data_IF_701223962318
#
_entry.id   IF_701223962318
#
_cell.length_a   1.000
_cell.length_b   1.000
_cell.length_c   1.000
_cell.angle_alpha   90.00
_cell.angle_beta   90.00
_cell.angle_gamma   90.00
#
_symmetry.space_group_name_H-M   'P 1'
#
loop_
_entity.id
_entity.type
_entity.pdbx_description
1 polymer ?
#
# COMPACT_ATOMS: atom_id res chain seq x y z
N UNK A 1 18.37 6.02 -23.17
CA UNK A 1 17.84 7.01 -23.61
C UNK A 1 16.91 6.68 -22.36
N UNK A 2 16.34 7.96 -21.26
CA UNK A 2 15.41 8.09 -20.27
C UNK A 2 13.87 8.15 -20.71
N UNK A 3 13.55 6.72 -20.13
CA UNK A 3 11.92 6.51 -20.51
C UNK A 3 10.99 7.49 -19.81
N UNK A 4 11.50 8.04 -18.54
CA UNK A 4 10.50 9.13 -17.32
C UNK A 4 10.52 10.04 -18.39
N UNK A 5 11.01 10.60 -19.56
CA UNK A 5 11.08 11.78 -20.18
C UNK A 5 10.03 11.69 -21.00
N UNK A 6 9.49 10.62 -21.54
CA UNK A 6 8.34 10.28 -23.02
C UNK A 6 6.75 10.41 -21.99
N UNK A 7 6.16 11.24 -22.61
CA UNK A 7 4.70 11.42 -22.16
C UNK A 7 3.57 10.88 -22.81
N UNK A 8 3.30 9.96 -22.05
CA UNK A 8 2.25 8.99 -22.87
C UNK A 8 1.08 9.75 -23.28
N UNK A 9 0.03 10.59 -22.61
CA UNK A 9 -1.07 11.38 -22.33
C UNK A 9 -1.07 12.66 -22.44
N UNK A 10 -1.93 13.40 -23.68
CA UNK A 10 -2.25 14.82 -23.94
C UNK A 10 -3.81 14.65 -23.51
N UNK A 11 -3.59 16.23 -23.60
CA UNK A 11 -5.25 16.90 -23.34
C UNK A 11 -5.72 16.89 -24.68
N UNK A 12 -6.70 16.45 -25.52
CA UNK A 12 -7.22 16.63 -26.72
C UNK A 12 -7.72 18.04 -26.58
N UNK A 13 -7.80 18.89 -27.75
CA UNK A 13 -8.44 20.11 -27.39
C UNK A 13 -9.96 20.02 -28.17
N UNK A 14 -10.11 18.55 -29.38
CA UNK A 14 -11.34 18.74 -29.49
C UNK A 14 -12.26 17.66 -28.58
N UNK A 15 -12.27 16.61 -27.38
CA UNK A 15 -12.65 16.00 -26.96
C UNK A 15 -12.58 16.77 -25.72
N UNK A 16 -11.79 17.61 -25.02
CA UNK A 16 -11.32 18.24 -23.86
C UNK A 16 -11.11 16.65 -22.79
N UNK A 17 -10.74 15.74 -23.43
CA UNK A 17 -10.16 14.45 -22.21
C UNK A 17 -8.61 14.30 -22.37
N UNK A 18 -8.05 13.68 -21.51
CA UNK A 18 -6.81 13.01 -22.02
C UNK A 18 -7.19 11.76 -22.37
N UNK A 19 -6.12 11.64 -23.61
CA UNK A 19 -6.17 10.74 -25.02
C UNK A 19 -4.64 10.32 -24.57
N UNK A 20 -4.73 9.17 -25.02
CA UNK A 20 -3.64 8.30 -26.03
C UNK A 20 -2.84 8.76 -27.18
N UNK A 21 -1.19 8.96 -27.04
CA UNK A 21 -0.92 9.41 -28.42
C UNK A 21 -1.28 8.28 -29.66
N UNK A 22 -1.35 7.40 -29.27
CA UNK A 22 -1.96 6.71 -30.64
C UNK A 22 -3.18 7.03 -31.07
N UNK A 23 -4.08 7.18 -30.27
CA UNK A 23 -5.10 7.53 -30.60
C UNK A 23 -5.45 8.98 -31.39
N UNK A 24 -4.49 9.68 -31.59
CA UNK A 24 -4.39 11.23 -32.54
C UNK A 24 -3.64 10.84 -33.75
N UNK A 25 -3.32 11.74 -34.23
CA UNK A 25 -3.08 11.97 -35.40
C UNK A 25 -1.62 12.33 -35.29
N UNK A 26 -0.71 11.84 -36.35
CA UNK A 26 0.61 11.94 -36.17
C UNK A 26 1.16 13.54 -36.12
N UNK A 27 1.63 14.14 -35.18
CA UNK A 27 2.67 15.35 -35.39
C UNK A 27 1.90 16.31 -34.82
N UNK A 28 1.68 17.29 -35.23
CA UNK A 28 1.05 18.67 -35.11
C UNK A 28 -0.64 18.45 -35.38
N UNK A 29 -0.84 17.21 -36.36
CA UNK A 29 -2.14 17.15 -36.76
C UNK A 29 -2.88 16.65 -34.79
N UNK A 30 -2.36 16.11 -33.72
CA UNK A 30 -2.61 15.25 -32.73
C UNK A 30 -3.66 16.38 -32.13
N UNK A 31 -3.73 17.69 -32.33
CA UNK A 31 -4.66 18.74 -31.68
C UNK A 31 -4.51 18.98 -30.23
N UNK A 32 -3.47 18.41 -29.73
CA UNK A 32 -3.34 18.03 -27.93
C UNK A 32 -2.30 19.38 -27.40
N UNK A 33 -2.95 19.64 -26.73
CA UNK A 33 -2.13 20.87 -25.51
C UNK A 33 -1.50 19.93 -24.19
N UNK A 34 -0.19 20.61 -23.59
CA UNK A 34 0.06 20.03 -22.12
C UNK A 34 -1.09 21.24 -21.09
N UNK A 35 -1.60 19.55 -20.56
CA UNK A 35 -2.49 20.21 -19.50
C UNK A 35 -1.77 21.03 -18.09
N UNK A 36 -0.95 20.82 -18.13
CA UNK A 36 -0.27 22.25 -17.62
C UNK A 36 0.63 23.33 -17.85
N UNK A 37 1.26 23.62 -18.54
CA UNK A 37 1.71 24.87 -19.55
C UNK A 37 0.87 25.13 -20.48
N UNK A 38 -0.46 24.60 -20.72
CA UNK A 38 -1.16 24.83 -22.27
C UNK A 38 -0.48 24.76 -23.43
N UNK A 39 0.69 24.44 -23.52
CA UNK A 39 1.18 24.81 -24.48
C UNK A 39 1.10 23.53 -25.61
N UNK A 40 1.05 23.63 -27.05
CA UNK A 40 0.55 22.48 -28.09
C UNK A 40 1.59 21.59 -28.28
N UNK A 41 1.52 20.14 -27.88
CA UNK A 41 2.00 19.54 -27.70
C UNK A 41 2.02 18.58 -29.52
N UNK A 42 2.66 18.18 -29.88
CA UNK A 42 3.30 17.29 -30.80
C UNK A 42 3.28 15.85 -30.99
N UNK A 43 2.28 14.86 -32.03
CA UNK A 43 2.56 13.34 -31.37
C UNK A 43 3.38 12.75 -32.24
N UNK A 44 4.46 11.93 -31.60
CA UNK A 44 5.86 11.45 -32.16
C UNK A 44 5.55 10.21 -32.17
N UNK A 45 4.80 9.78 -33.75
CA UNK A 45 4.84 8.07 -33.55
C UNK A 45 6.02 7.86 -33.89
N UNK A 46 6.90 7.00 -33.70
CA UNK A 46 8.54 6.74 -34.24
C UNK A 46 8.34 5.47 -34.34
N UNK A 47 9.37 4.67 -35.05
CA UNK A 47 9.49 3.19 -35.63
C UNK A 47 10.69 2.28 -34.48
N UNK A 48 11.31 3.27 -34.06
CA UNK A 48 12.16 2.86 -33.15
C UNK A 48 12.27 3.59 -31.95
N UNK A 49 11.33 4.10 -31.29
CA UNK A 49 10.84 4.57 -29.67
C UNK A 49 9.61 4.49 -29.75
N UNK A 50 9.35 4.33 -28.33
CA UNK A 50 7.68 4.48 -28.28
C UNK A 50 7.21 5.82 -28.42
N UNK A 51 6.05 5.43 -28.95
CA UNK A 51 5.11 6.79 -29.09
C UNK A 51 4.92 7.65 -27.60
N UNK A 52 4.87 9.14 -27.98
CA UNK A 52 4.97 9.87 -27.09
C UNK A 52 4.15 11.61 -27.60
N UNK A 53 4.01 12.26 -26.50
CA UNK A 53 4.00 13.74 -27.19
C UNK A 53 5.14 14.07 -26.40
N UNK A 54 5.46 15.24 -27.06
CA UNK A 54 6.62 16.38 -27.06
C UNK A 54 5.48 18.00 -27.13
N UNK A 55 6.42 18.30 -26.20
CA UNK A 55 6.09 19.99 -26.39
C UNK A 55 6.78 20.37 -27.78
N UNK A 56 5.83 21.43 -28.67
CA UNK A 56 6.28 21.75 -29.45
C UNK A 56 7.21 23.41 -29.04
N UNK A 57 8.37 23.12 -29.52
CA UNK A 57 8.94 23.91 -29.32
C UNK A 57 8.81 25.47 -29.83
N UNK A 58 8.86 26.27 -29.10
CA UNK A 58 8.28 28.13 -29.12
C UNK A 58 9.88 28.48 -29.89
N UNK A 59 10.16 29.16 -31.24
CA UNK A 59 11.53 29.33 -31.77
C UNK A 59 11.11 30.93 -31.33
N UNK A 60 10.95 31.60 -30.44
CA UNK A 60 10.76 32.90 -30.04
C UNK A 60 11.80 32.70 -28.70
N UNK A 61 13.07 33.50 -29.25
CA UNK A 61 14.12 33.79 -28.77
C UNK A 61 14.03 34.61 -27.15
N UNK A 62 14.47 34.39 -26.00
CA UNK A 62 14.49 34.99 -25.24
C UNK A 62 12.83 35.48 -24.14
N UNK A 63 12.74 34.97 -23.42
CA UNK A 63 11.75 35.24 -21.88
C UNK A 63 10.71 33.59 -21.90
N UNK A 64 10.94 33.20 -20.74
CA UNK A 64 9.93 32.51 -20.19
C UNK A 64 10.01 30.91 -21.33
N UNK A 65 11.09 30.36 -20.60
CA UNK A 65 10.38 28.89 -20.72
C UNK A 65 9.99 28.30 -19.20
N UNK A 66 8.99 28.89 -19.28
CA UNK A 66 8.29 28.14 -18.10
C UNK A 66 8.64 26.75 -17.95
N UNK A 67 9.01 26.71 -16.75
CA UNK A 67 9.92 25.13 -16.27
C UNK A 67 8.22 24.30 -16.18
N UNK A 68 7.79 23.94 -17.36
CA UNK A 68 6.97 22.78 -17.23
C UNK A 68 7.32 21.47 -16.39
N UNK A 69 6.35 21.52 -15.32
CA UNK A 69 6.25 20.01 -14.39
C UNK A 69 5.36 19.13 -14.74
N UNK A 70 5.00 18.61 -16.23
CA UNK A 70 4.36 17.98 -16.79
C UNK A 70 5.35 16.86 -17.59
N UNK A 71 5.41 15.60 -16.28
CA UNK A 71 6.45 14.85 -16.63
C UNK A 71 5.08 13.39 -16.87
N UNK A 72 5.98 12.13 -17.23
CA UNK A 72 5.52 10.97 -17.14
C UNK A 72 3.92 10.80 -16.07
N UNK A 73 4.97 10.81 -14.81
CA UNK A 73 4.02 10.48 -13.58
C UNK A 73 2.84 11.54 -13.58
N UNK A 74 3.15 12.86 -13.94
CA UNK A 74 2.10 13.93 -13.96
C UNK A 74 0.95 13.24 -14.96
N UNK A 75 1.31 13.37 -16.11
CA UNK A 75 0.37 12.47 -16.90
C UNK A 75 -0.32 11.19 -16.81
N UNK A 76 0.14 10.20 -16.21
CA UNK A 76 -0.12 9.41 -15.88
C UNK A 76 -1.45 9.17 -14.76
N UNK A 77 -1.23 10.39 -13.66
CA UNK A 77 -1.72 10.63 -12.62
C UNK A 77 -3.06 10.96 -13.29
N UNK A 78 -3.28 12.19 -14.16
CA UNK A 78 -4.06 12.94 -14.77
C UNK A 78 -5.30 11.76 -15.33
N UNK A 79 -4.55 10.82 -16.00
CA UNK A 79 -5.28 9.68 -16.96
C UNK A 79 -5.85 8.64 -15.79
N UNK A 80 -5.10 8.38 -14.26
CA UNK A 80 -6.16 7.48 -13.44
C UNK A 80 -7.34 8.28 -13.31
N UNK A 81 -7.13 9.72 -12.74
CA UNK A 81 -8.31 10.15 -12.43
C UNK A 81 -9.19 10.56 -13.45
N UNK A 82 -9.07 10.52 -15.15
CA UNK A 82 -10.21 10.16 -15.84
C UNK A 82 -10.46 8.99 -16.32
N UNK A 83 -9.88 7.73 -16.11
CA UNK A 83 -10.40 6.80 -15.60
C UNK A 83 -11.25 6.59 -14.62
N UNK A 84 -10.90 6.69 -13.41
CA UNK A 84 -11.88 6.28 -11.76
C UNK A 84 -13.26 7.06 -12.26
N UNK A 85 -12.90 7.73 -12.93
CA UNK A 85 -14.35 8.80 -13.07
C UNK A 85 -15.46 7.96 -14.20
N UNK A 86 -15.17 7.10 -15.18
CA UNK A 86 -15.03 6.32 -16.16
C UNK A 86 -15.77 5.00 -15.92
N UNK A 87 -15.81 4.63 -14.30
CA UNK A 87 -15.69 3.49 -13.99
C UNK A 87 -14.95 2.37 -13.78
N UNK A 88 -13.57 2.71 -13.52
CA UNK A 88 -12.26 2.15 -12.78
C UNK A 88 -12.10 1.36 -11.88
N UNK A 89 -12.30 0.28 -11.69
CA UNK A 89 -12.27 -0.94 -10.59
C UNK A 89 -10.60 -0.87 -10.17
N UNK A 90 -10.30 -1.55 -8.99
CA UNK A 90 -9.03 -1.10 -8.23
C UNK A 90 -8.97 -2.65 -7.78
N UNK A 91 -7.36 -3.43 -8.60
CA UNK A 91 -7.42 -4.47 -7.37
C UNK A 91 -6.46 -4.34 -6.39
N UNK A 92 -6.72 -4.71 -5.46
CA UNK A 92 -6.25 -4.52 -4.12
C UNK A 92 -5.47 -5.70 -3.64
N UNK A 93 -4.59 -5.65 -2.93
CA UNK A 93 -3.54 -6.74 -2.67
C UNK A 93 -4.28 -7.23 -1.51
N UNK A 94 -3.97 -8.82 -1.04
CA UNK A 94 -3.98 -9.20 0.48
C UNK A 94 -3.04 -8.52 1.46
N UNK A 95 -4.01 -8.35 2.66
CA UNK A 95 -3.27 -7.35 3.73
C UNK A 95 -3.11 -8.41 4.92
N UNK A 96 -1.78 -9.09 5.47
CA UNK A 96 -1.69 -9.89 6.76
C UNK A 96 -0.68 -9.72 7.33
N UNK A 97 -0.85 -9.30 8.36
CA UNK A 97 0.99 -9.63 9.11
C UNK A 97 1.09 -10.64 10.20
N UNK A 98 2.37 -10.96 10.94
CA UNK A 98 2.74 -11.72 11.52
C UNK A 98 3.14 -11.45 12.79
N UNK A 99 2.91 -11.67 13.45
CA UNK A 99 3.54 -11.61 15.26
C UNK A 99 4.42 -12.38 15.60
N UNK A 100 5.76 -12.15 15.64
CA UNK A 100 6.70 -13.58 16.11
C UNK A 100 7.36 -13.53 17.81
N UNK A 101 6.90 -14.94 18.23
CA UNK A 101 7.02 -14.96 19.71
C UNK A 101 8.32 -15.63 19.77
N UNK A 102 8.79 -16.06 21.27
CA UNK A 102 9.86 -16.73 21.74
C UNK A 102 9.81 -16.71 22.93
N UNK A 103 10.02 -18.05 23.91
CA UNK A 103 9.69 -17.96 25.07
C UNK A 103 10.82 -18.53 25.54
N UNK A 104 11.17 -17.51 26.45
CA UNK A 104 12.65 -18.05 27.53
C UNK A 104 12.40 -19.12 28.06
N UNK A 105 10.86 -19.34 28.58
CA UNK A 105 10.94 -20.19 29.66
C UNK A 105 11.22 -21.88 28.65
N UNK A 106 10.38 -21.64 28.19
CA UNK A 106 10.42 -23.34 26.85
C UNK A 106 11.35 -23.41 25.72
N UNK A 107 12.08 -22.25 25.57
CA UNK A 107 12.71 -22.12 24.21
C UNK A 107 12.25 -22.32 22.97
N UNK A 108 10.87 -21.99 22.93
CA UNK A 108 10.04 -22.58 21.82
C UNK A 108 9.60 -21.20 20.98
N UNK A 109 9.64 -21.05 19.80
CA UNK A 109 9.32 -20.01 19.23
C UNK A 109 7.60 -19.91 17.97
N UNK A 110 6.81 -19.33 18.32
CA UNK A 110 5.82 -19.43 17.25
C UNK A 110 4.95 -17.77 17.17
N UNK A 111 4.72 -18.06 15.60
CA UNK A 111 4.15 -17.12 14.77
C UNK A 111 3.02 -16.91 14.87
N UNK A 112 2.36 -15.56 15.27
CA UNK A 112 0.95 -15.63 14.82
C UNK A 112 0.62 -14.47 13.78
N UNK A 113 -0.26 -15.19 13.07
CA UNK A 113 -0.73 -14.83 11.87
C UNK A 113 -1.60 -13.58 12.25
N UNK A 114 -1.91 -12.74 11.17
CA UNK A 114 -3.61 -11.95 11.01
C UNK A 114 -3.81 -11.69 9.45
N UNK A 115 -4.92 -12.30 9.12
CA UNK A 115 -5.15 -11.65 8.02
C UNK A 115 -5.86 -10.47 8.04
N UNK A 116 -5.88 -9.45 7.58
CA UNK A 116 -6.73 -7.94 7.44
C UNK A 116 -7.79 -8.25 6.48
N UNK A 117 -7.22 -8.62 5.21
CA UNK A 117 -7.73 -8.86 3.73
C UNK A 117 -7.52 -9.74 2.72
N UNK A 118 -8.28 -10.31 1.94
CA UNK A 118 -7.87 -10.89 1.15
C UNK A 118 -7.69 -9.72 -0.22
N UNK A 119 -7.17 -10.64 -1.18
CA UNK A 119 -6.88 -9.62 -2.67
C UNK A 119 -8.30 -9.97 -3.11
N UNK A 120 -8.68 -8.50 -3.51
CA UNK A 120 -10.15 -8.42 -3.92
C UNK A 120 -10.14 -7.38 -5.02
N UNK A 121 -11.16 -7.09 -6.07
CA UNK A 121 -11.44 -6.06 -7.09
C UNK A 121 -12.33 -5.30 -6.30
N UNK A 122 -12.13 -4.19 -6.48
CA UNK A 122 -12.86 -3.13 -5.44
C UNK A 122 -13.84 -2.36 -7.08
N UNK A 123 -14.66 -2.04 -7.21
CA UNK A 123 -15.80 -1.36 -7.67
C UNK A 123 -15.84 0.14 -6.73
N UNK A 124 -15.81 1.56 -7.12
CA UNK A 124 -15.94 2.70 -6.38
C UNK A 124 -17.51 2.80 -6.79
N UNK A 125 -18.32 3.93 -5.76
CA UNK A 125 -19.19 4.94 -5.63
C UNK A 125 -18.92 6.06 -5.64
N UNK A 126 -19.38 6.88 -5.55
CA UNK A 126 -19.71 8.29 -5.90
C UNK A 126 -18.00 8.54 -5.88
N UNK A 127 -17.68 8.59 -7.23
CA UNK A 127 -15.94 8.96 -7.57
C UNK A 127 -15.79 10.38 -7.68
N UNK A 128 -14.94 10.86 -6.65
CA UNK A 128 -14.28 12.31 -6.91
C UNK A 128 -12.36 12.27 -7.54
N UNK A 129 -12.39 13.08 -7.89
CA UNK A 129 -10.89 12.96 -8.54
C UNK A 129 -10.31 14.55 -7.73
N UNK A 130 -9.13 14.44 -7.34
CA UNK A 130 -8.50 15.62 -7.03
C UNK A 130 -9.21 16.16 -5.73
N UNK A 131 -9.78 15.34 -5.05
CA UNK A 131 -10.24 15.54 -3.69
C UNK A 131 -9.52 15.74 -2.48
N UNK A 132 -10.10 16.51 -1.27
CA UNK A 132 -9.70 16.38 -0.69
C UNK A 132 -9.65 15.77 0.89
N UNK A 133 -9.12 14.94 1.78
CA UNK A 133 -8.83 13.87 2.06
C UNK A 133 -7.99 14.34 3.67
N UNK A 134 -8.09 14.34 4.59
CA UNK A 134 -7.68 14.53 5.57
C UNK A 134 -6.28 15.33 5.69
N UNK A 135 -6.70 16.92 4.78
CA UNK A 135 -5.83 17.96 4.35
C UNK A 135 -5.12 17.51 3.53
N UNK A 136 -4.96 16.74 2.27
CA UNK A 136 -4.28 16.38 1.14
C UNK A 136 -5.26 16.27 0.16
N UNK A 137 -4.52 16.62 -0.83
CA UNK A 137 -5.43 16.10 -2.25
C UNK A 137 -4.71 15.31 -2.34
N UNK A 138 -5.79 13.87 -2.81
CA UNK A 138 -6.26 12.33 -3.32
C UNK A 138 -6.30 12.78 -4.55
N UNK A 139 -5.86 11.70 -5.23
CA UNK A 139 -6.26 11.09 -6.70
C UNK A 139 -7.24 10.99 -6.70
N UNK A 140 -8.02 9.93 -6.10
CA UNK A 140 -9.17 9.43 -6.36
C UNK A 140 -9.56 8.95 -4.84
N UNK A 141 -10.98 9.95 -4.16
CA UNK A 141 -11.74 9.61 -3.59
C UNK A 141 -12.95 8.99 -3.88
N UNK A 142 -13.67 7.82 -2.95
CA UNK A 142 -15.04 7.32 -3.60
C UNK A 142 -15.43 5.93 -2.30
N UNK A 143 -16.60 5.45 -2.55
CA UNK A 143 -16.90 4.50 -1.43
C UNK A 143 -17.19 3.35 -1.88
N UNK A 144 -16.52 2.14 -0.86
CA UNK A 144 -16.60 0.78 -0.79
C UNK A 144 -17.59 0.47 0.11
N UNK A 145 -19.11 0.56 -0.34
CA UNK A 145 -19.97 -0.22 1.02
C UNK A 145 -19.82 1.01 2.11
N UNK A 146 -20.60 2.14 1.54
CA UNK A 146 -20.43 3.80 2.41
C UNK A 146 -18.99 3.91 3.01
N UNK A 147 -18.00 3.18 3.18
CA UNK A 147 -16.74 3.58 3.39
C UNK A 147 -15.79 4.06 2.31
N UNK A 148 -15.18 5.54 2.75
CA UNK A 148 -14.51 6.41 2.20
C UNK A 148 -13.23 5.27 1.94
N UNK A 149 -12.77 5.50 0.78
CA UNK A 149 -11.92 4.45 -0.19
C UNK A 149 -11.10 6.00 -0.98
N UNK A 150 -9.72 5.39 -0.63
CA UNK A 150 -8.17 6.51 -1.29
C UNK A 150 -7.35 6.31 -2.06
N UNK A 151 -7.63 6.39 -2.76
CA UNK A 151 -6.13 6.12 -4.22
C UNK A 151 -5.69 7.08 -4.02
N UNK A 152 -3.92 7.13 -3.61
CA UNK A 152 -3.16 8.24 -3.57
C UNK A 152 -1.92 7.85 -4.68
N UNK A 153 -1.50 8.17 -5.83
CA UNK A 153 -0.56 8.21 -6.61
C UNK A 153 1.20 8.10 -6.51
N UNK A 154 1.64 7.47 -5.87
CA UNK A 154 3.13 7.77 -5.82
C UNK A 154 4.35 7.73 -6.82
N UNK A 155 5.55 8.55 -7.39
CA UNK A 155 6.29 8.05 -8.01
C UNK A 155 7.82 9.12 -6.87
N UNK A 156 8.50 8.83 -7.65
CA UNK A 156 10.12 9.30 -7.12
C UNK A 156 10.16 10.98 -6.06
N UNK A 157 9.23 11.51 -7.13
CA UNK A 157 8.82 13.26 -6.45
C UNK A 157 7.81 13.24 -5.49
N UNK A 158 7.02 12.71 -5.43
CA UNK A 158 5.68 12.55 -4.67
C UNK A 158 5.60 11.01 -3.14
N UNK A 159 5.44 11.61 -2.66
CA UNK A 159 5.62 10.56 -1.67
C UNK A 159 4.33 10.23 -0.71
N UNK A 160 3.70 9.35 -0.53
CA UNK A 160 2.57 8.97 0.80
C UNK A 160 2.54 9.79 1.72
N UNK A 161 1.85 11.15 2.13
CA UNK A 161 1.55 11.85 3.33
C UNK A 161 1.55 10.94 4.45
N UNK A 162 2.13 11.32 5.82
CA UNK A 162 1.57 10.88 6.88
C UNK A 162 0.12 10.74 7.61
N UNK A 163 -0.46 11.91 6.76
CA UNK A 163 -1.66 12.19 7.23
C UNK A 163 -3.06 10.88 6.38
N UNK A 164 -1.92 10.31 5.74
CA UNK A 164 -2.60 9.07 5.00
C UNK A 164 -2.76 7.81 5.44
N UNK A 165 -1.04 7.85 5.92
CA UNK A 165 -0.87 6.01 7.10
C UNK A 165 -1.67 6.19 8.23
N UNK A 166 -2.40 7.15 8.48
CA UNK A 166 -2.92 7.32 10.12
C UNK A 166 -3.78 8.47 9.35
N UNK A 167 -4.94 7.90 9.25
CA UNK A 167 -5.88 9.36 8.47
C UNK A 167 -6.99 9.69 9.30
N UNK A 168 -7.49 10.63 10.33
CA UNK A 168 -8.13 11.36 11.08
C UNK A 168 -9.76 10.43 11.49
N UNK A 169 -9.93 9.90 9.34
CA UNK A 169 -11.27 9.49 9.53
C UNK A 169 -11.32 7.70 9.58
N UNK A 170 -10.92 7.34 10.73
CA UNK A 170 -10.64 5.43 11.24
C UNK A 170 -11.39 4.63 10.38
N UNK A 171 -12.77 4.76 9.88
CA UNK A 171 -13.59 4.44 9.09
C UNK A 171 -12.66 4.53 7.36
N UNK A 172 -12.02 4.49 6.86
CA UNK A 172 -11.63 4.69 5.81
C UNK A 172 -10.60 3.39 5.03
N UNK A 173 -10.50 3.13 4.22
CA UNK A 173 -9.08 2.62 3.22
C UNK A 173 -8.42 3.71 2.41
N UNK A 174 -7.46 3.11 2.66
CA UNK A 174 -5.92 3.77 1.74
C UNK A 174 -5.48 3.44 1.15
N UNK A 175 -5.19 3.04 -0.17
CA UNK A 175 -4.51 2.43 -0.89
C UNK A 175 -3.23 3.78 -1.60
N UNK A 176 -2.01 3.12 -1.44
CA UNK A 176 -1.04 3.72 -2.53
C UNK A 176 -0.93 3.26 -3.28
N UNK A 177 -0.48 3.83 -4.42
CA UNK A 177 0.04 3.43 -6.07
C UNK A 177 1.20 3.83 -6.74
N UNK A 178 1.89 3.48 -6.64
CA UNK A 178 3.26 3.56 -7.25
C UNK A 178 3.53 3.44 -8.41
N UNK A 179 3.98 4.47 -9.45
CA UNK A 179 3.83 3.97 -10.63
C UNK A 179 5.24 4.12 -11.27
N UNK A 180 6.01 3.61 -10.23
CA UNK A 180 7.63 4.36 -11.28
C UNK A 180 7.68 2.85 -12.28
N UNK A 181 7.01 1.79 -12.05
CA UNK A 181 7.05 0.56 -12.92
C UNK A 181 6.96 1.03 -13.83
N UNK A 182 5.55 1.77 -14.36
CA UNK A 182 4.97 1.91 -15.41
C UNK A 182 5.78 1.96 -16.89
N UNK A 183 6.53 3.22 -16.77
CA UNK A 183 7.67 3.31 -18.06
C UNK A 183 8.10 2.13 -18.31
N UNK A 184 8.41 1.02 -17.80
CA UNK A 184 9.03 -0.02 -18.32
C UNK A 184 7.68 -1.35 -19.03
N UNK A 185 6.67 -0.86 -18.78
CA UNK A 185 5.45 -1.73 -19.10
C UNK A 185 4.93 -0.98 -20.01
N UNK A 186 4.82 0.21 -20.25
CA UNK A 186 4.82 1.49 -21.42
C UNK A 186 5.71 1.00 -23.15
N UNK A 187 7.00 1.11 -22.13
CA UNK A 187 7.82 0.40 -23.11
C UNK A 187 7.78 -0.75 -23.95
N UNK A 188 6.80 -1.71 -23.84
CA UNK A 188 6.58 -2.72 -24.42
C UNK A 188 5.51 -2.40 -25.33
N UNK A 189 4.46 -1.64 -25.04
CA UNK A 189 3.42 -1.31 -26.25
C UNK A 189 3.76 -0.56 -27.18
N UNK A 190 3.26 -0.88 -28.41
CA UNK A 190 4.18 -0.36 -29.60
C UNK A 190 3.18 0.25 -30.47
N UNK A 191 1.95 0.91 -29.92
CA UNK A 191 0.77 1.46 -30.98
C UNK A 191 0.75 2.27 -30.03
N UNK A 192 0.92 2.76 -28.75
CA UNK A 192 0.70 3.92 -27.94
C UNK A 192 -0.45 3.96 -27.28
N UNK A 193 -1.13 2.63 -27.21
CA UNK A 193 -2.14 2.67 -26.75
C UNK A 193 -2.34 2.02 -25.04
N UNK A 194 -1.38 3.32 -24.21
CA UNK A 194 -1.43 3.51 -22.98
C UNK A 194 -2.51 2.98 -21.86
N UNK A 195 -3.70 3.69 -22.09
CA UNK A 195 -4.90 3.94 -21.15
C UNK A 195 -5.04 2.50 -20.97
N UNK A 196 -4.62 1.27 -22.20
CA UNK A 196 -5.55 -0.06 -21.79
C UNK A 196 -4.79 -0.31 -21.14
N UNK A 197 -3.30 -0.62 -20.87
CA UNK A 197 -2.29 -0.52 -20.15
C UNK A 197 -2.54 -0.44 -18.89
N UNK A 198 -2.26 0.76 -18.53
CA UNK A 198 -3.20 1.41 -17.36
C UNK A 198 -4.11 0.75 -16.64
N UNK A 199 -4.91 0.74 -17.27
CA UNK A 199 -6.44 -0.15 -16.94
C UNK A 199 -5.62 -1.56 -16.57
N UNK A 200 -5.51 -2.10 -16.79
CA UNK A 200 -4.93 -3.97 -17.12
C UNK A 200 -4.20 -3.27 -15.72
N UNK A 201 -3.20 -2.52 -15.51
CA UNK A 201 -2.00 -2.65 -14.52
C UNK A 201 -3.12 -2.13 -12.89
N UNK A 202 -4.38 -1.65 -13.11
CA UNK A 202 -4.98 -1.37 -11.40
C UNK A 202 -6.00 -2.21 -11.59
N UNK A 203 -6.60 -2.91 -12.69
CA UNK A 203 -7.98 -3.92 -12.76
C UNK A 203 -7.41 -5.10 -12.16
N UNK A 204 -6.14 -5.96 -12.53
CA UNK A 204 -5.77 -6.99 -13.07
C UNK A 204 -4.85 -7.48 -11.98
N UNK A 205 -3.88 -6.00 -11.35
CA UNK A 205 -2.55 -6.65 -10.92
C UNK A 205 -2.95 -6.48 -9.70
N UNK A 206 -1.79 -6.47 -8.06
CA UNK A 206 -1.79 -6.00 -7.45
C UNK A 206 -0.16 -5.38 -7.40
N UNK A 207 0.81 -5.36 -8.48
CA UNK A 207 1.91 -4.73 -8.52
C UNK A 207 1.44 -3.20 -8.10
N UNK A 208 2.56 -2.53 -7.33
CA UNK A 208 3.03 -1.05 -7.07
C UNK A 208 1.57 -0.82 -6.69
N UNK A 209 0.72 -1.50 -5.56
CA UNK A 209 -0.09 -1.47 -4.46
C UNK A 209 0.55 -1.52 -3.55
N UNK A 210 -0.27 -0.93 -2.45
CA UNK A 210 0.20 -1.15 -1.05
C UNK A 210 -0.93 -0.31 -0.28
N UNK A 211 -1.47 -1.06 1.02
CA UNK A 211 -1.97 -0.48 1.69
C UNK A 211 -1.25 0.56 2.57
N UNK A 212 -1.69 1.94 2.80
CA UNK A 212 -1.38 2.58 3.45
C UNK A 212 -2.12 2.40 4.96
N UNK A 213 -3.15 2.06 4.69
CA UNK A 213 -4.31 1.98 6.20
C UNK A 213 -5.31 1.31 5.85
N UNK A 214 -5.61 0.61 6.24
CA UNK A 214 -7.04 -0.66 6.39
C UNK A 214 -7.95 -0.25 7.08
N UNK A 215 -8.90 -0.10 7.78
CA UNK A 215 -9.74 0.28 8.96
C UNK A 215 -10.07 -0.95 10.06
N UNK A 216 -9.98 -2.38 9.52
CA UNK A 216 -9.62 -3.52 10.21
C UNK A 216 -8.10 -3.85 10.79
N UNK A 217 -7.44 -3.01 10.69
CA UNK A 217 -6.22 -3.70 10.63
C UNK A 217 -5.86 -3.66 11.92
N UNK A 218 -5.67 -2.65 12.91
CA UNK A 218 -5.75 -2.11 14.41
C UNK A 218 -6.53 -3.31 14.69
N UNK A 219 -7.35 -3.41 14.79
CA UNK A 219 -8.70 -4.42 15.65
C UNK A 219 -7.65 -5.47 15.28
N UNK A 220 -7.67 -5.95 14.17
CA UNK A 220 -7.43 -7.81 14.25
C UNK A 220 -5.96 -7.96 14.68
N UNK A 221 -4.78 -6.87 14.60
CA UNK A 221 -3.09 -6.87 15.07
C UNK A 221 -3.59 -6.62 16.67
N UNK A 222 -4.38 -6.20 17.35
CA UNK A 222 -4.74 -6.57 18.48
C UNK A 222 -5.15 -7.75 18.89
N UNK A 223 -6.12 -8.70 18.24
CA UNK A 223 -6.73 -9.68 18.33
C UNK A 223 -5.48 -10.60 18.85
N UNK A 224 -4.32 -10.54 17.32
CA UNK A 224 -3.50 -11.72 17.27
C UNK A 224 -2.19 -11.33 18.55
N UNK A 225 -1.80 -9.81 18.57
CA UNK A 225 -1.08 -9.78 20.38
C UNK A 225 -1.77 -10.05 21.41
N UNK A 226 -3.14 -10.27 21.69
CA UNK A 226 -3.65 -10.85 22.81
C UNK A 226 -3.47 -12.14 22.37
N UNK A 227 -3.33 -12.69 21.55
CA UNK A 227 -3.28 -14.26 21.77
C UNK A 227 -2.26 -14.46 21.54
N UNK A 228 -1.01 -13.85 20.99
CA UNK A 228 0.39 -14.10 21.29
C UNK A 228 1.02 -13.76 23.05
N UNK A 229 0.07 -12.67 23.63
CA UNK A 229 0.49 -12.69 24.78
C UNK A 229 -0.13 -13.92 25.98
N UNK A 230 -0.92 -13.84 25.48
CA UNK A 230 -2.04 -15.48 26.01
C UNK A 230 -1.29 -16.52 25.87
N UNK A 231 -0.06 -16.86 24.79
CA UNK A 231 0.76 -17.77 24.55
C UNK A 231 1.63 -18.01 25.31
N UNK A 232 2.36 -16.72 25.70
CA UNK A 232 3.90 -16.50 26.66
C UNK A 232 3.32 -16.68 27.72
N UNK A 233 2.18 -16.44 28.53
CA UNK A 233 1.80 -16.35 29.45
C UNK A 233 1.78 -17.91 30.22
N UNK A 234 1.17 -18.61 29.01
CA UNK A 234 0.91 -20.11 29.71
C UNK A 234 2.30 -20.83 29.53
N UNK A 235 3.08 -20.66 28.90
CA UNK A 235 4.72 -21.06 28.57
C UNK A 235 5.16 -20.35 29.88
N UNK A 236 5.18 -19.64 30.21
CA UNK A 236 5.63 -18.61 31.75
C UNK A 236 4.90 -19.83 33.03
N UNK A 237 3.34 -20.42 33.18
CA UNK A 237 3.05 -20.96 33.94
C UNK A 237 3.20 -22.35 33.80
N UNK A 238 3.70 -22.58 32.60
CA UNK A 238 3.92 -24.15 32.13
C UNK A 238 5.29 -24.75 33.41
N UNK A 239 6.33 -23.69 33.34
CA UNK A 239 7.89 -24.12 33.96
C UNK A 239 7.58 -23.65 35.71
N UNK A 240 6.66 -22.60 35.61
CA UNK A 240 6.66 -22.72 36.72
C UNK A 240 5.96 -23.79 37.99
N UNK A 241 5.25 -24.74 37.27
CA UNK A 241 4.13 -25.55 37.69
C UNK A 241 5.40 -26.53 37.73
N UNK A 242 5.83 -26.69 36.50
CA UNK A 242 6.84 -27.76 36.77
C UNK A 242 8.37 -27.83 37.65
N UNK A 243 8.26 -26.67 38.09
CA UNK A 243 9.27 -26.30 38.64
C UNK A 243 8.82 -26.17 40.33
N UNK A 244 8.00 -26.35 40.48
CA UNK A 244 6.93 -26.05 42.03
C UNK A 244 7.48 -27.79 42.51
N UNK A 245 8.97 -27.37 43.07
CA UNK A 245 9.08 -28.92 43.66
C UNK A 245 8.75 -28.88 45.56
N UNK A 246 7.70 -29.74 45.32
CA UNK A 246 7.34 -30.00 46.84
C UNK A 246 8.13 -31.03 47.33
N UNK A 247 8.96 -30.41 48.90
CA UNK A 247 9.15 -31.25 49.63
C UNK A 247 9.02 -31.85 51.17
N UNK A 248 8.71 -33.64 50.71
CA UNK A 248 8.52 -34.66 51.93
C UNK A 248 9.52 -34.42 52.84
N UNK A 249 9.16 -34.11 54.20
CA UNK A 249 9.86 -34.17 55.42
C UNK A 249 10.22 -35.29 55.81
N UNK A 250 11.56 -36.24 56.30
CA UNK A 250 11.72 -37.44 56.59
C UNK A 250 11.66 -37.48 57.79
N UNK A 251 10.90 -36.65 58.67
CA UNK A 251 10.97 -36.48 59.79
C UNK A 251 9.25 -36.80 60.74
N UNK A 252 8.81 -35.96 59.74
CA UNK A 252 7.30 -35.92 60.23
C UNK A 252 5.99 -36.14 58.48
N UNK A 253 6.58 -36.48 57.65
CA UNK A 253 5.97 -36.35 56.27
C UNK A 253 5.32 -35.51 56.03
N UNK A 254 5.84 -33.95 56.81
CA UNK A 254 5.10 -32.86 55.81
C UNK A 254 5.54 -32.69 54.62
N UNK A 255 4.60 -31.85 53.36
CA UNK A 255 5.22 -31.39 52.44
C UNK A 255 4.97 -29.77 52.35
N UNK A 256 5.57 -29.37 51.77
CA UNK A 256 5.38 -27.86 51.31
C UNK A 256 6.68 -27.66 50.15
N UNK A 257 6.60 -26.38 49.81
CA UNK A 257 7.32 -25.38 49.12
C UNK A 257 8.83 -25.11 49.93
N UNK A 258 9.17 -25.26 51.09
CA UNK A 258 10.32 -25.07 51.76
C UNK A 258 11.03 -26.61 51.61
N UNK A 259 12.81 -26.10 51.60
CA UNK A 259 13.35 -27.33 52.09
C UNK A 259 13.62 -27.45 53.41
N UNK A 260 13.10 -26.46 54.01
CA UNK A 260 12.66 -26.16 55.96
C UNK A 260 11.42 -26.91 56.35
N UNK A 261 11.33 -27.97 57.07
CA UNK A 261 9.80 -27.75 57.65
C UNK A 261 9.57 -27.36 58.79
N UNK A 262 8.21 -26.86 58.33
CA UNK A 262 7.95 -25.52 59.47
C UNK A 262 7.61 -26.24 60.65
N UNK A 263 7.38 -27.54 60.76
CA UNK A 263 6.78 -28.19 62.51
C UNK A 263 8.04 -28.93 62.91
N UNK A 264 8.77 -28.71 62.40
CA UNK A 264 9.74 -29.48 63.22
C UNK A 264 10.98 -29.28 62.99
N UNK A 265 11.38 -28.08 62.26
CA UNK A 265 12.74 -27.35 61.86
C UNK A 265 13.86 -27.80 61.13
N UNK A 266 13.08 -29.08 60.78
CA UNK A 266 14.18 -29.94 60.22
C UNK A 266 14.29 -29.68 58.33
N UNK A 267 15.65 -29.80 58.22
CA UNK A 267 16.18 -29.94 56.50
C UNK A 267 16.37 -31.38 55.72
N UNK A 268 15.88 -32.43 57.04
CA UNK A 268 15.80 -33.43 56.03
C UNK A 268 14.67 -34.01 55.04
N UNK A 269 14.75 -33.42 53.85
CA UNK A 269 13.53 -33.91 52.82
C UNK A 269 13.76 -34.78 51.82
N UNK A 270 12.71 -35.30 51.22
CA UNK A 270 12.70 -36.17 49.77
C UNK A 270 12.00 -34.81 48.52
N UNK A 271 12.77 -34.48 47.21
CA UNK A 271 12.17 -33.54 46.35
C UNK A 271 11.30 -34.87 45.83
N UNK A 272 9.75 -33.71 45.93
CA UNK A 272 9.09 -34.67 44.70
C UNK A 272 9.14 -33.61 43.84
N UNK A 273 9.76 -33.79 42.61
CA UNK A 273 8.98 -33.39 41.27
C UNK A 273 7.47 -33.86 40.97
N UNK A 274 6.63 -32.25 40.84
CA UNK A 274 5.33 -32.82 39.85
C UNK A 274 5.44 -33.37 39.20
#
# INVERSE_FOLDING_TARGET
MDVDSRIPFGLSTDSGQIVDVGSVERGNACRCICPSCKTPLVARHGTQNAWHFAHRSQKTHNETRNECDYSFAVSVRLMIRQLATNGLKFKVPRLEGVLPAYSEFTHQAKDFDYLVTEESLLTLEDVEVGAAFCGETVDVLGLVKSVPFVVHVTYKDRNLPISLKEPQVARSGVIELNVDDLPQLFAKEDSGQYQEVLRRYIEDRTDGKTWAYHPREKKLKNIAIAQRDSWLDQQEAEVKLNTSANFTCRMCGWVGPSIKCEPCDSHLYTSNKI
#
